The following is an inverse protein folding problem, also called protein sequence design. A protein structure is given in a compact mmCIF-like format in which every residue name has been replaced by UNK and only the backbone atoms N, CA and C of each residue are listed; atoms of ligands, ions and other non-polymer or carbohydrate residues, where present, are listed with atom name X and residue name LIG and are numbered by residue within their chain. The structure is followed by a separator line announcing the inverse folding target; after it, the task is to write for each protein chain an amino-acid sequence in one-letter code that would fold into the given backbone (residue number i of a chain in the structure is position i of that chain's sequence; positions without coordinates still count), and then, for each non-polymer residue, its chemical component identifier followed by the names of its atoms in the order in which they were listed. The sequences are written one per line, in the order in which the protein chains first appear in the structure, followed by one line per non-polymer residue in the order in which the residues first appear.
data_IF_172947964789
#
_entry.id   IF_172947964789
#
_cell.length_a   1.000
_cell.length_b   1.000
_cell.length_c   1.000
_cell.angle_alpha   90.00
_cell.angle_beta   90.00
_cell.angle_gamma   90.00
#
_symmetry.space_group_name_H-M   'P 1'
#
loop_
_entity.id
_entity.type
_entity.pdbx_description
1 polymer ?
#
# COMPACT_ATOMS: atom_id res chain seq x y z
N UNK A 1 -10.49 -6.18 -4.31
CA UNK A 1 -10.04 -5.43 -5.26
C UNK A 1 -10.20 -3.69 -4.98
N UNK A 2 -9.31 -2.85 -5.26
CA UNK A 2 -9.18 -1.33 -4.92
C UNK A 2 -8.85 -0.93 -6.19
N UNK A 3 -10.09 0.08 -6.43
CA UNK A 3 -10.31 1.12 -7.77
C UNK A 3 -9.97 2.26 -7.42
N UNK A 4 -9.13 2.77 -8.11
CA UNK A 4 -8.20 4.00 -7.83
C UNK A 4 -7.13 4.34 -8.64
N UNK A 5 -6.75 5.01 -9.40
CA UNK A 5 -5.60 5.81 -10.43
C UNK A 5 -4.76 6.17 -9.27
N UNK A 6 -3.47 6.28 -10.14
CA UNK A 6 -2.17 6.04 -9.54
C UNK A 6 -1.73 7.67 -9.18
N UNK A 7 -2.58 8.74 -8.92
CA UNK A 7 -2.49 9.85 -9.26
C UNK A 7 -2.27 10.74 -7.88
N UNK A 8 -1.58 12.00 -7.65
CA UNK A 8 -0.96 12.71 -6.71
C UNK A 8 -2.47 13.79 -6.74
N UNK A 9 -3.01 14.49 -8.07
CA UNK A 9 -3.41 15.65 -8.29
C UNK A 9 -4.82 15.29 -9.05
N UNK A 10 -5.95 16.09 -8.44
CA UNK A 10 -7.21 15.62 -9.13
C UNK A 10 -7.24 15.64 -10.15
N UNK A 11 -7.66 14.56 -11.20
CA UNK A 11 -8.08 14.82 -12.42
C UNK A 11 -9.32 14.56 -12.86
N UNK A 12 -10.10 15.13 -13.76
CA UNK A 12 -11.27 14.76 -14.07
C UNK A 12 -11.50 13.21 -15.07
N UNK A 13 -12.65 13.04 -14.48
CA UNK A 13 -12.76 11.45 -14.91
C UNK A 13 -12.28 10.17 -14.21
N UNK A 14 -10.83 10.71 -13.29
CA UNK A 14 -10.53 10.13 -12.46
C UNK A 14 -10.36 9.42 -10.72
N UNK A 15 -10.42 8.50 -10.36
CA UNK A 15 -10.45 8.44 -9.08
C UNK A 15 -8.74 8.28 -8.09
N UNK A 16 -8.98 9.40 -7.65
CA UNK A 16 -7.75 9.71 -6.69
C UNK A 16 -8.07 8.49 -5.49
N UNK A 17 -6.56 8.03 -4.73
CA UNK A 17 -6.16 7.41 -3.50
C UNK A 17 -6.58 8.20 -2.41
N UNK A 18 -7.22 7.86 -1.68
CA UNK A 18 -7.60 8.83 -0.70
C UNK A 18 -8.42 7.55 0.50
N UNK A 19 -9.50 8.03 1.45
CA UNK A 19 -9.41 7.19 3.16
C UNK A 19 -9.98 6.37 2.41
N UNK A 20 -11.38 6.46 1.70
CA UNK A 20 -12.10 5.11 1.59
C UNK A 20 -11.12 3.33 1.20
N UNK A 21 -10.46 3.67 0.39
CA UNK A 21 -9.49 2.78 0.03
C UNK A 21 -8.52 2.47 1.09
N UNK A 22 -8.10 3.09 2.07
CA UNK A 22 -7.18 3.20 3.14
C UNK A 22 -7.86 2.54 4.13
N UNK A 23 -9.28 2.19 4.52
CA UNK A 23 -10.05 1.96 5.41
C UNK A 23 -10.21 0.57 4.73
N UNK A 24 -10.52 0.15 3.56
CA UNK A 24 -11.37 -0.88 2.70
C UNK A 24 -9.66 -1.68 3.08
N UNK A 25 -8.60 -1.33 2.69
CA UNK A 25 -7.68 -1.99 3.18
C UNK A 25 -6.72 -2.69 4.20
N UNK A 26 -7.32 -1.72 4.99
CA UNK A 26 -7.02 -1.79 6.39
C UNK A 26 -7.66 -3.29 7.25
N UNK A 27 -9.17 -2.92 6.68
CA UNK A 27 -10.25 -4.22 6.93
C UNK A 27 -9.62 -5.88 6.24
N UNK A 28 -9.01 -5.41 5.38
CA UNK A 28 -8.53 -6.45 4.58
C UNK A 28 -7.49 -7.27 5.12
N UNK A 29 -6.03 -6.20 5.39
CA UNK A 29 -5.28 -6.50 6.26
C UNK A 29 -5.59 -6.95 7.58
N UNK A 30 -6.35 -6.68 8.34
CA UNK A 30 -6.75 -7.57 10.02
C UNK A 30 -7.04 -8.80 9.99
N UNK A 31 -8.17 -8.65 8.72
CA UNK A 31 -8.80 -10.11 8.12
C UNK A 31 -7.75 -11.30 8.38
N UNK A 32 -6.85 -11.05 7.51
CA UNK A 32 -5.58 -11.77 7.32
C UNK A 32 -5.17 -12.71 8.27
N UNK A 33 -5.67 -14.00 8.76
CA UNK A 33 -5.19 -15.22 9.60
C UNK A 33 -3.67 -15.14 9.79
N UNK A 34 -2.74 -14.67 8.61
CA UNK A 34 -1.41 -15.07 8.40
C UNK A 34 -0.73 -16.43 8.12
N UNK A 35 -1.63 -17.68 8.02
CA UNK A 35 -1.52 -18.97 7.52
C UNK A 35 -0.88 -19.38 6.52
N UNK A 36 -1.13 -18.23 5.62
CA UNK A 36 -0.68 -18.11 3.96
C UNK A 36 0.24 -16.78 3.75
N UNK A 37 1.04 -16.56 2.74
CA UNK A 37 1.86 -15.73 2.46
C UNK A 37 0.61 -14.79 1.72
N UNK A 38 0.64 -13.55 2.01
CA UNK A 38 -0.53 -12.53 1.13
C UNK A 38 0.55 -11.87 -0.41
N UNK A 39 -0.07 -11.89 -1.38
CA UNK A 39 0.62 -11.18 -2.31
C UNK A 39 -0.64 -9.72 -2.82
N UNK A 40 0.71 -8.92 -2.43
CA UNK A 40 0.05 -7.31 -3.26
C UNK A 40 0.63 -7.21 -4.41
N UNK A 41 -0.35 -6.86 -5.77
CA UNK A 41 0.12 -6.30 -6.87
C UNK A 41 -0.83 -5.06 -7.32
N UNK A 42 0.22 -4.37 -8.41
CA UNK A 42 -0.18 -3.36 -9.09
C UNK A 42 0.03 -3.50 -10.86
N UNK A 43 -0.66 -2.95 -11.32
CA UNK A 43 0.40 -2.97 -13.06
C UNK A 43 1.68 -3.11 -13.31
N UNK A 44 2.50 -2.14 -12.43
CA UNK A 44 3.52 -2.07 -12.89
C UNK A 44 4.10 -2.80 -11.31
N UNK A 45 3.48 -2.84 -10.37
CA UNK A 45 4.71 -3.48 -9.11
C UNK A 45 5.35 -2.60 -8.59
N UNK A 46 4.96 -0.45 -8.55
CA UNK A 46 5.93 0.31 -8.60
C UNK A 46 5.38 1.14 -7.16
N UNK A 47 4.03 1.43 -7.36
CA UNK A 47 3.70 2.81 -6.46
C UNK A 47 2.33 1.99 -5.87
N UNK A 48 1.01 1.65 -6.28
CA UNK A 48 -0.23 1.52 -5.53
C UNK A 48 0.36 -0.06 -4.97
N UNK A 49 0.78 -0.71 -4.71
CA UNK A 49 1.13 -2.13 -4.31
C UNK A 49 2.11 -1.78 -3.30
N UNK A 50 3.28 -1.28 -3.45
CA UNK A 50 4.33 -0.50 -2.82
C UNK A 50 3.23 0.10 -1.29
N UNK A 51 3.10 1.12 -1.41
CA UNK A 51 2.09 1.37 -0.72
C UNK A 51 1.30 1.18 0.00
N UNK A 52 -0.03 0.34 -0.60
CA UNK A 52 -0.95 -1.34 -0.06
C UNK A 52 0.54 -1.61 0.80
N UNK A 53 1.15 -2.68 0.34
CA UNK A 53 2.09 -3.60 0.96
C UNK A 53 2.36 -2.92 2.45
N UNK A 54 3.04 -1.54 2.60
CA UNK A 54 3.39 -0.77 3.44
C UNK A 54 2.67 -0.22 4.45
N UNK A 55 1.51 0.35 4.18
CA UNK A 55 0.04 0.44 5.03
C UNK A 55 -0.18 -0.97 5.74
N UNK A 56 -0.55 -1.94 5.17
CA UNK A 56 -0.86 -3.09 5.65
C UNK A 56 0.37 -3.86 6.88
N UNK A 57 2.23 -3.68 6.61
CA UNK A 57 2.81 -4.27 7.45
C UNK A 57 2.80 -3.09 8.84
N UNK A 58 2.46 -1.79 8.39
CA UNK A 58 2.90 -0.81 9.42
C UNK A 58 1.22 -0.89 10.15
N UNK A 59 0.01 -1.43 10.07
CA UNK A 59 -0.89 -1.78 10.37
C UNK A 59 -0.96 -2.83 11.49
N UNK A 60 -0.24 -3.90 10.57
CA UNK A 60 0.00 -5.45 11.36
C UNK A 60 1.31 -4.99 12.92
N UNK A 61 2.02 -4.01 12.72
CA UNK A 61 2.89 -4.09 13.73
C UNK A 61 3.18 -3.26 14.18
N UNK A 62 2.43 -2.57 14.29
CA UNK A 62 2.05 -0.89 15.60
C UNK A 62 3.70 -0.93 15.99
N UNK A 63 3.92 -1.70 16.87
CA UNK A 63 5.08 -1.19 17.65
C UNK A 63 6.66 -1.19 16.69
N UNK A 64 6.69 -1.28 15.16
CA UNK A 64 7.91 -1.23 14.39
C UNK A 64 8.17 0.06 14.25
N UNK A 65 8.91 0.99 13.81
CA UNK A 65 9.68 1.96 12.95
C UNK A 65 8.94 2.21 11.66
N UNK A 66 7.83 3.16 11.51
CA UNK A 66 7.35 3.27 9.94
C UNK A 66 8.99 3.50 9.19
N UNK A 67 9.65 4.45 9.38
CA UNK A 67 11.11 4.73 8.67
C UNK A 67 11.94 3.80 8.44
N UNK A 68 12.11 2.44 9.08
CA UNK A 68 12.44 1.23 9.36
C UNK A 68 11.96 0.69 8.16
N UNK A 69 10.74 0.53 8.31
CA UNK A 69 9.79 -0.64 7.48
C UNK A 69 9.48 -0.25 6.14
N UNK A 70 9.30 1.44 5.77
CA UNK A 70 9.68 1.78 4.61
C UNK A 70 11.40 1.52 4.05
N UNK A 71 11.68 1.91 4.67
CA UNK A 71 13.29 1.13 3.96
C UNK A 71 13.46 -0.17 3.85
N UNK A 72 13.02 -0.73 5.05
CA UNK A 72 13.17 -2.35 4.41
C UNK A 72 12.35 -3.02 3.33
N UNK A 73 11.35 -1.97 2.87
CA UNK A 73 9.93 -2.88 1.74
C UNK A 73 10.82 -1.98 0.18
N UNK A 74 11.81 -0.91 0.66
CA UNK A 74 12.79 -0.63 -0.48
C UNK A 74 13.85 -1.20 -0.69
N UNK A 75 14.20 -2.01 0.05
CA UNK A 75 15.77 -2.75 0.29
C UNK A 75 15.15 -4.03 -0.36
N UNK A 76 14.32 -4.42 0.05
CA UNK A 76 13.00 -5.71 -0.82
C UNK A 76 12.56 -5.89 -1.99
N UNK A 77 12.52 -4.15 -2.63
CA UNK A 77 11.59 -4.11 -3.91
C UNK A 77 12.84 -2.66 -4.44
N UNK A 78 13.39 -2.73 -5.17
CA UNK A 78 14.48 -1.64 -5.27
C UNK A 78 13.51 -0.55 -6.51
N UNK A 79 12.36 -1.29 -6.97
CA UNK A 79 11.46 0.01 -7.62
C UNK A 79 10.41 0.02 -6.81
N UNK A 80 10.28 0.22 -5.50
CA UNK A 80 9.72 0.73 -4.79
C UNK A 80 9.49 2.20 -4.34
N UNK A 81 8.81 2.86 -5.88
CA UNK A 81 8.73 4.33 -5.83
C UNK A 81 7.40 4.99 -5.42
N UNK A 82 6.55 4.86 -4.33
CA UNK A 82 5.60 5.08 -4.49
C UNK A 82 5.27 6.63 -4.54
N UNK A 83 3.94 7.17 -5.45
CA UNK A 83 3.90 8.84 -5.73
C UNK A 83 4.02 9.50 -4.85
N UNK A 84 4.16 10.51 -4.27
CA UNK A 84 4.50 11.82 -3.16
C UNK A 84 3.30 12.52 -3.33
N UNK A 85 2.74 12.51 -1.88
CA UNK A 85 1.08 12.81 -1.92
C UNK A 85 0.95 14.14 -2.32
#
# INVERSE_FOLDING_TARGET
HLVMHDIAVAQEGMTMPGEQHVRALLDFGYRWDRAKPLVVHCYAGISRSTASAYIIAAALAPKRDEVELAQTLRALSPSATPNPR
#
